data_IF_460456668767
#
_entry.id   IF_460456668767
#
_cell.length_a   1.000
_cell.length_b   1.000
_cell.length_c   1.000
_cell.angle_alpha   90.00
_cell.angle_beta   90.00
_cell.angle_gamma   90.00
#
_symmetry.space_group_name_H-M   'P 1'
#
loop_
_entity.id
_entity.type
_entity.pdbx_description
1 polymer ?
#
# COMPACT_ATOMS: atom_id res chain seq x y z
N UNK A 1 13.06 1.53 7.70
CA UNK A 1 12.24 1.38 6.67
C UNK A 1 11.97 -0.39 7.05
N UNK A 2 11.02 -1.44 6.77
CA UNK A 2 10.69 -2.98 6.84
C UNK A 2 10.51 -3.01 5.34
N UNK A 3 10.89 -4.45 5.02
CA UNK A 3 10.40 -4.69 3.41
C UNK A 3 8.74 -4.87 3.36
N UNK A 4 8.16 -4.52 4.49
CA UNK A 4 6.32 -4.75 4.07
C UNK A 4 5.93 -4.20 5.31
N UNK A 5 6.00 -3.06 5.28
CA UNK A 5 5.46 -1.85 6.35
C UNK A 5 3.78 -1.47 5.77
N UNK A 6 3.54 -1.78 4.41
CA UNK A 6 2.27 -1.66 4.72
C UNK A 6 1.11 -3.11 4.93
N UNK A 7 2.03 -4.23 5.85
CA UNK A 7 1.50 -5.46 6.00
C UNK A 7 0.22 -5.03 6.96
N UNK A 8 0.33 -3.77 8.03
CA UNK A 8 -0.61 -3.48 8.64
C UNK A 8 -2.35 -3.57 8.08
N UNK A 9 -2.37 -2.60 7.06
CA UNK A 9 -3.46 -2.40 6.19
C UNK A 9 -4.03 -3.90 5.37
N UNK A 10 -2.75 -4.11 4.55
CA UNK A 10 -3.02 -5.08 3.99
C UNK A 10 -3.75 -6.43 4.67
N UNK A 11 -3.36 -6.67 5.72
CA UNK A 11 -4.22 -7.69 6.92
C UNK A 11 -5.33 -7.19 7.45
N UNK A 12 -5.97 -6.12 6.85
CA UNK A 12 -7.45 -5.31 7.23
C UNK A 12 -8.23 -5.60 6.41
N UNK A 13 -7.81 -5.60 5.04
CA UNK A 13 -8.14 -6.17 3.66
C UNK A 13 -8.32 -7.41 3.33
N UNK A 14 -7.77 -8.02 4.22
CA UNK A 14 -7.36 -9.66 3.73
C UNK A 14 -7.99 -10.71 4.64
N UNK A 15 -8.49 -10.22 5.61
CA UNK A 15 -9.13 -10.65 6.99
C UNK A 15 -10.24 -10.58 6.92
N UNK A 16 -11.19 -11.97 7.51
CA UNK A 16 -12.71 -11.74 7.51
C UNK A 16 -13.13 -11.97 6.64
N UNK A 17 -14.41 -11.46 5.72
CA UNK A 17 -15.07 -12.00 4.66
C UNK A 17 -14.36 -10.85 3.55
N UNK A 18 -13.07 -11.71 2.87
CA UNK A 18 -11.99 -10.78 1.99
C UNK A 18 -12.88 -11.30 0.56
N UNK A 19 -14.16 -12.09 0.42
CA UNK A 19 -14.77 -11.89 -0.97
C UNK A 19 -15.79 -10.81 -0.98
N UNK A 20 -15.91 -10.59 -0.19
CA UNK A 20 -16.77 -9.30 -0.22
C UNK A 20 -16.19 -7.88 -0.56
N UNK A 21 -15.14 -7.75 0.31
CA UNK A 21 -14.58 -7.19 0.57
C UNK A 21 -13.58 -6.55 -0.62
N UNK A 22 -12.96 -7.32 -1.40
CA UNK A 22 -12.15 -7.27 -2.80
C UNK A 22 -13.34 -7.05 -3.81
N UNK A 23 -14.66 -7.82 -4.08
CA UNK A 23 -15.93 -7.26 -4.55
C UNK A 23 -16.16 -5.61 -4.76
N UNK A 24 -16.50 -4.91 -3.81
CA UNK A 24 -16.81 -3.48 -3.02
C UNK A 24 -15.47 -3.03 -3.85
N UNK A 25 -14.15 -3.32 -3.46
CA UNK A 25 -13.16 -2.95 -3.28
C UNK A 25 -12.72 -2.37 -5.19
N UNK A 26 -12.93 -3.46 -6.08
CA UNK A 26 -13.14 -3.62 -7.06
C UNK A 26 -14.19 -2.28 -7.93
N UNK A 27 -15.17 -2.64 -7.36
CA UNK A 27 -15.78 -1.99 -7.73
C UNK A 27 -16.07 -0.09 -7.30
N UNK A 28 -15.54 -0.15 -6.15
CA UNK A 28 -15.26 1.58 -5.85
C UNK A 28 -13.93 1.79 -5.68
N UNK A 29 -13.09 1.32 -6.73
CA UNK A 29 -11.69 2.03 -6.42
C UNK A 29 -11.11 2.87 -6.47
N UNK A 30 -11.81 3.82 -7.51
CA UNK A 30 -12.03 5.45 -7.67
C UNK A 30 -12.57 6.27 -6.46
N UNK A 31 -12.95 5.46 -6.21
CA UNK A 31 -13.21 6.44 -4.94
C UNK A 31 -12.51 6.36 -3.38
N UNK A 32 -12.30 5.22 -3.24
CA UNK A 32 -11.60 4.64 -2.06
C UNK A 32 -10.20 4.77 -2.26
N UNK A 33 -9.81 4.82 -3.26
CA UNK A 33 -7.80 4.58 -3.32
C UNK A 33 -7.34 6.22 -3.11
N UNK A 34 -8.13 6.74 -3.51
CA UNK A 34 -7.16 8.46 -3.12
C UNK A 34 -7.63 8.84 -1.17
N UNK A 35 -8.85 7.99 -0.60
CA UNK A 35 -8.83 8.07 0.42
C UNK A 35 -7.54 6.83 1.43
N UNK A 36 -7.92 5.83 1.02
CA UNK A 36 -6.91 4.77 1.30
C UNK A 36 -5.83 4.93 1.28
N UNK A 37 -4.95 5.63 0.75
CA UNK A 37 -3.76 5.67 0.17
C UNK A 37 -2.99 7.12 0.47
N UNK A 38 -4.09 8.23 0.73
CA UNK A 38 -3.61 9.28 1.89
C UNK A 38 -3.44 10.23 0.89
N UNK A 39 -3.93 10.04 -0.36
CA UNK A 39 -3.15 11.52 -1.65
C UNK A 39 -5.17 12.21 -1.99
N UNK A 40 -5.97 11.88 -1.43
CA UNK A 40 -6.96 12.19 -1.86
C UNK A 40 -6.97 14.15 -1.60
N UNK A 41 -7.11 14.09 -0.76
CA UNK A 41 -6.96 15.74 -0.03
C UNK A 41 -5.58 16.70 -0.82
N UNK A 42 -5.14 15.68 -1.23
CA UNK A 42 -3.69 16.51 -0.94
C UNK A 42 -2.74 16.81 -2.77
N UNK A 43 -4.02 16.20 -3.84
CA UNK A 43 -3.95 16.37 -4.92
C UNK A 43 -5.41 16.93 -5.51
N UNK A 44 -4.74 17.78 -6.39
CA UNK A 44 -6.19 18.49 -7.33
C UNK A 44 -6.81 17.42 -8.60
N UNK A 45 -5.53 16.73 -8.74
CA UNK A 45 -6.20 15.65 -9.86
C UNK A 45 -5.44 14.58 -8.97
N UNK A 46 -6.64 14.10 -8.27
CA UNK A 46 -6.27 12.84 -7.45
C UNK A 46 -7.06 11.61 -8.70
N UNK A 47 -7.64 11.62 -9.56
CA UNK A 47 -7.99 10.68 -10.58
C UNK A 47 -6.85 10.06 -11.42
N UNK A 48 -6.23 10.65 -11.96
CA UNK A 48 -4.61 10.63 -12.70
C UNK A 48 -3.81 9.96 -11.87
N UNK A 49 -3.87 10.58 -10.39
CA UNK A 49 -2.76 9.24 -9.84
C UNK A 49 -3.33 8.36 -9.16
N UNK A 50 -4.82 8.11 -8.96
CA UNK A 50 -5.56 6.47 -8.96
C UNK A 50 -5.45 5.75 -10.00
N UNK A 51 -5.17 5.99 -11.54
CA UNK A 51 -5.15 5.49 -12.59
C UNK A 51 -3.65 5.22 -12.43
N UNK A 52 -2.89 5.56 -12.24
CA UNK A 52 -1.38 5.83 -12.67
C UNK A 52 -0.79 4.71 -11.28
N UNK A 53 -1.26 5.04 -9.82
CA UNK A 53 -1.19 3.89 -9.31
C UNK A 53 -1.44 2.07 -9.32
N UNK A 54 -3.01 2.15 -9.65
CA UNK A 54 -3.29 1.21 -10.32
C UNK A 54 -2.56 0.57 -11.21
N UNK A 55 -2.18 1.06 -12.30
CA UNK A 55 -1.70 0.55 -13.64
C UNK A 55 -0.27 0.10 -13.03
N UNK A 56 0.44 1.01 -12.08
CA UNK A 56 1.67 0.34 -11.48
C UNK A 56 2.28 -0.81 -10.73
N UNK A 57 0.83 -1.13 -9.62
CA UNK A 57 0.68 -1.91 -9.19
C UNK A 57 0.07 -3.05 -9.55
N UNK A 58 -1.11 -3.41 -10.26
CA UNK A 58 -1.69 -4.17 -10.75
C UNK A 58 -1.59 -4.47 -11.82
N UNK A 59 -1.39 -3.58 -12.93
CA UNK A 59 -1.22 -3.63 -14.19
C UNK A 59 -2.11 -3.15 -15.10
N UNK A 60 -2.76 -3.34 -16.25
CA UNK A 60 -3.85 -2.36 -16.77
C UNK A 60 -5.03 -2.15 -16.11
N UNK A 61 -5.83 -1.03 -16.80
CA UNK A 61 -7.15 -0.90 -15.43
C UNK A 61 -8.08 -1.41 -15.06
N UNK A 62 -7.92 -2.77 -15.95
CA UNK A 62 -9.09 -3.92 -16.08
C UNK A 62 -8.88 -5.09 -15.58
N UNK A 63 -7.83 -5.12 -14.98
CA UNK A 63 -7.57 -6.76 -13.80
C UNK A 63 -8.18 -5.92 -13.07
N UNK A 64 -8.97 -6.94 -12.63
CA UNK A 64 -9.64 -7.37 -11.22
C UNK A 64 -8.34 -7.61 -9.93
N UNK A 65 -8.19 -6.58 -8.95
CA UNK A 65 -7.38 -6.63 -7.93
C UNK A 65 -8.17 -8.00 -7.23
N UNK A 66 -7.17 -9.22 -7.30
CA UNK A 66 -7.65 -10.32 -5.96
C UNK A 66 -6.78 -10.69 -5.11
N UNK A 67 -7.47 -11.21 -4.02
CA UNK A 67 -6.86 -11.82 -2.79
C UNK A 67 -4.97 -12.27 -2.80
N UNK A 68 -5.16 -13.34 -4.08
CA UNK A 68 -3.32 -13.71 -3.98
C UNK A 68 -2.67 -12.18 -4.48
N UNK A 69 -2.91 -11.15 -4.92
CA UNK A 69 -2.27 -9.93 -4.70
C UNK A 69 -1.73 -9.27 -4.03
N UNK A 70 -1.89 -10.37 -3.00
CA UNK A 70 -1.00 -9.96 -1.46
C UNK A 70 0.30 -9.16 -1.09
N UNK A 71 0.99 -9.36 -2.43
CA UNK A 71 2.57 -8.84 -2.14
C UNK A 71 2.15 -7.83 -3.04
N UNK A 72 1.49 -7.34 -3.81
CA UNK A 72 1.37 -5.87 -4.62
C UNK A 72 0.65 -4.88 -3.81
N UNK A 73 -0.43 -5.66 -3.68
CA UNK A 73 -1.46 -4.92 -1.94
C UNK A 73 -0.55 -4.19 -1.20
N UNK A 74 0.70 -5.42 -0.60
CA UNK A 74 1.72 -4.77 0.38
C UNK A 74 2.51 -4.22 0.20
N UNK A 75 2.81 -4.21 -1.11
CA UNK A 75 4.03 -3.11 -1.63
C UNK A 75 3.08 -1.49 -1.84
N UNK A 76 1.92 -1.57 -2.58
CA UNK A 76 1.40 -0.25 -2.53
C UNK A 76 0.94 0.41 -0.93
N UNK A 77 0.52 -0.44 0.00
CA UNK A 77 0.34 0.21 0.94
C UNK A 77 2.03 0.83 1.64
N UNK A 78 3.10 -0.36 1.66
CA UNK A 78 4.23 0.42 2.21
C UNK A 78 4.42 1.93 1.81
N UNK A 79 4.48 1.53 0.31
CA UNK A 79 5.22 2.52 -0.62
C UNK A 79 4.25 3.94 -0.05
N UNK A 80 2.92 3.93 -0.13
CA UNK A 80 1.79 5.02 0.12
C UNK A 80 2.39 5.55 1.38
N UNK A 81 2.22 4.86 2.69
CA UNK A 81 2.09 5.23 3.99
C UNK A 81 3.33 5.38 4.36
N UNK A 82 4.58 4.80 3.82
CA UNK A 82 5.98 4.80 4.53
C UNK A 82 7.30 5.24 3.92
N UNK A 83 7.39 4.33 3.04
CA UNK A 83 8.52 4.16 1.96
C UNK A 83 8.91 5.70 1.39
N UNK A 84 7.81 6.48 0.52
CA UNK A 84 7.97 7.98 0.14
C UNK A 84 8.15 8.98 1.03
N UNK A 85 7.52 8.84 2.30
CA UNK A 85 7.67 9.90 3.29
C UNK A 85 9.06 9.62 4.08
N UNK A 86 9.72 8.51 3.95
CA UNK A 86 11.08 8.39 4.59
C UNK A 86 12.11 8.94 3.68
N UNK A 87 12.20 8.08 2.56
CA UNK A 87 13.11 8.62 1.93
C UNK A 87 12.99 10.25 1.43
N UNK A 88 11.44 10.81 1.25
CA UNK A 88 11.51 12.35 1.47
C UNK A 88 12.62 13.27 2.25
N UNK A 89 12.02 12.30 3.47
CA UNK A 89 12.62 13.10 4.71
C UNK A 89 14.14 13.00 4.33
N UNK A 90 14.51 11.77 4.43
CA UNK A 90 15.86 11.42 4.22
C UNK A 90 16.93 12.62 3.34
N UNK A 91 16.04 12.88 1.96
CA UNK A 91 16.73 13.79 0.82
C UNK A 91 16.59 15.26 1.56
N UNK A 92 15.73 16.04 2.32
CA UNK A 92 15.60 16.86 2.79
C UNK A 92 16.39 17.50 4.22
N UNK A 93 16.64 16.12 4.80
CA UNK A 93 17.13 16.41 6.12
C UNK A 93 18.73 17.01 6.15
N UNK A 94 18.94 17.81 6.97
CA UNK A 94 20.40 18.90 6.79
C UNK A 94 21.40 17.94 7.78
N UNK A 95 22.28 17.14 7.40
CA UNK A 95 22.78 17.14 8.60
C UNK A 95 23.20 15.43 8.08
N UNK A 96 24.13 14.22 9.09
CA UNK A 96 24.29 13.15 9.14
C UNK A 96 23.14 12.45 8.78
N UNK A 97 22.76 11.43 7.98
CA UNK A 97 21.90 10.79 7.87
C UNK A 97 22.22 9.17 7.90
N UNK A 98 21.67 8.43 8.41
CA UNK A 98 21.39 7.36 8.69
C UNK A 98 20.03 6.65 8.36
N UNK A 99 19.86 5.32 7.43
CA UNK A 99 18.81 4.84 6.84
C UNK A 99 19.22 3.18 7.16
N UNK A 100 18.02 2.99 7.66
CA UNK A 100 18.63 1.03 8.11
C UNK A 100 17.05 0.86 7.27
N UNK A 101 17.19 -0.44 6.87
CA UNK A 101 16.01 -1.28 6.01
C UNK A 101 16.70 -2.67 6.38
N UNK A 102 14.90 -3.18 7.11
CA UNK A 102 14.99 -4.09 8.18
C UNK A 102 14.27 -5.39 7.58
N UNK A 103 15.23 -6.33 6.99
CA UNK A 103 14.38 -7.69 6.48
C UNK A 103 14.09 -9.35 7.17
N UNK A 104 14.20 -8.70 8.40
CA UNK A 104 14.17 -10.26 9.23
C UNK A 104 12.70 -10.37 9.21
N UNK A 105 12.99 -11.47 8.82
CA UNK A 105 11.81 -12.68 8.30
C UNK A 105 11.64 -13.84 9.49
N UNK A 106 10.32 -12.68 9.95
CA UNK A 106 10.41 -14.28 12.01
C UNK A 106 9.71 -15.58 11.25
N UNK A 107 9.75 -16.21 11.77
CA UNK A 107 8.50 -17.30 12.82
C UNK A 107 7.25 -16.80 13.07
N UNK A 108 7.24 -15.66 13.87
CA UNK A 108 5.72 -15.29 14.54
C UNK A 108 6.13 -13.45 14.17
N UNK A 109 5.30 -13.15 14.59
CA UNK A 109 4.48 -11.68 14.11
C UNK A 109 3.27 -11.30 14.05
N UNK A 110 2.77 -10.07 14.69
CA UNK A 110 0.79 -9.57 14.82
C UNK A 110 0.75 -9.62 13.25
N UNK A 111 1.51 -9.47 12.42
CA UNK A 111 1.14 -9.20 10.94
C UNK A 111 0.74 -10.81 10.45
N UNK A 112 1.25 -12.08 10.76
CA UNK A 112 1.47 -12.61 10.03
C UNK A 112 0.59 -13.91 10.93
N UNK A 113 -0.78 -13.74 11.95
CA UNK A 113 -1.57 -14.09 11.81
C UNK A 113 -2.92 -13.87 10.98
N UNK A 114 -2.28 -13.01 10.23
CA UNK A 114 -3.21 -12.73 9.34
C UNK A 114 -2.91 -12.84 7.90
N UNK A 115 -2.14 -14.29 7.61
CA UNK A 115 -1.35 -14.77 6.85
C UNK A 115 -1.91 -16.54 6.63
#
# INVERSE_FOLDING_TARGET
MNYAEGGIKTCSVTGGDVSSKFKQWNAEYDSLAPISLLYGERSPDSAAITKAVRSFYFGSDNKEIKPDMITQITQMYSDAWFVNGVLDTVERHQGPKYLFYYTYNKTFSLCSIFW
#
